data_IF_141483136549
#
_entry.id   IF_141483136549
#
_cell.length_a   1.000
_cell.length_b   1.000
_cell.length_c   1.000
_cell.angle_alpha   90.00
_cell.angle_beta   90.00
_cell.angle_gamma   90.00
#
_symmetry.space_group_name_H-M   'P 1'
#
loop_
_entity.id
_entity.type
_entity.pdbx_description
1 polymer ?
#
# COMPACT_ATOMS: atom_id res chain seq x y z
N UNK A 1 -40.35 22.74 -8.25
CA UNK A 1 -39.33 21.33 -7.89
C UNK A 1 -37.71 21.66 -7.94
N UNK A 2 -36.98 23.00 -8.67
CA UNK A 2 -35.67 23.16 -8.44
C UNK A 2 -35.14 23.93 -7.30
N UNK A 3 -36.23 24.62 -6.47
CA UNK A 3 -35.56 24.86 -5.20
C UNK A 3 -35.55 23.66 -3.99
N UNK A 4 -36.29 22.47 -4.08
CA UNK A 4 -36.22 21.75 -2.93
C UNK A 4 -34.70 21.06 -3.87
N UNK A 5 -34.09 21.22 -4.94
CA UNK A 5 -33.15 20.30 -4.96
C UNK A 5 -31.85 21.21 -4.24
N UNK A 6 -32.17 21.82 -4.63
CA UNK A 6 -30.83 23.78 -4.42
C UNK A 6 -30.50 23.32 -2.76
N UNK A 7 -31.30 22.82 -1.60
CA UNK A 7 -30.99 23.18 -0.37
C UNK A 7 -31.04 21.18 0.05
N UNK A 8 -31.00 20.88 -0.81
CA UNK A 8 -30.28 19.25 -0.12
C UNK A 8 -28.81 18.89 -1.09
N UNK A 9 -28.80 19.81 -2.03
CA UNK A 9 -27.61 19.61 -2.07
C UNK A 9 -26.63 20.77 -1.32
N UNK A 10 -26.68 21.57 -0.61
CA UNK A 10 -26.35 22.18 0.62
C UNK A 10 -25.83 21.72 1.67
N UNK A 11 -27.24 20.75 2.00
CA UNK A 11 -27.64 20.46 3.30
C UNK A 11 -26.36 18.99 2.86
N UNK A 12 -26.15 18.31 1.26
CA UNK A 12 -25.26 17.40 1.13
C UNK A 12 -24.23 17.57 1.27
N UNK A 13 -23.39 18.78 0.78
CA UNK A 13 -21.91 19.51 0.93
C UNK A 13 -21.97 19.68 2.62
N UNK A 14 -22.30 20.41 3.05
CA UNK A 14 -22.92 20.37 4.29
C UNK A 14 -22.42 19.24 5.47
N UNK A 15 -22.93 18.41 4.87
CA UNK A 15 -23.02 16.78 5.41
C UNK A 15 -21.53 16.20 5.19
N UNK A 16 -21.26 15.97 3.94
CA UNK A 16 -19.55 15.68 3.30
C UNK A 16 -18.77 16.70 4.12
N UNK A 17 -18.66 17.43 4.95
CA UNK A 17 -17.71 18.68 5.49
C UNK A 17 -18.03 17.82 7.25
N UNK A 18 -19.12 17.27 7.62
CA UNK A 18 -19.55 16.84 8.79
C UNK A 18 -18.83 14.75 9.00
N UNK A 19 -18.87 14.66 7.76
CA UNK A 19 -18.62 13.60 8.22
C UNK A 19 -16.77 12.87 8.03
N UNK A 20 -15.82 13.95 9.00
CA UNK A 20 -14.79 13.50 8.84
C UNK A 20 -14.71 13.79 10.44
N UNK A 21 -15.58 13.86 11.27
CA UNK A 21 -15.67 13.67 12.99
C UNK A 21 -16.35 13.02 13.43
N UNK A 22 -15.68 11.96 14.23
CA UNK A 22 -16.37 10.82 15.34
C UNK A 22 -17.28 12.09 16.45
N UNK A 23 -18.20 12.24 16.65
CA UNK A 23 -19.60 12.75 17.54
C UNK A 23 -18.64 13.45 18.71
N UNK A 24 -18.73 14.54 18.66
CA UNK A 24 -18.28 15.41 20.36
C UNK A 24 -19.85 15.69 20.48
N UNK A 25 -19.91 15.12 21.67
CA UNK A 25 -21.42 15.16 22.62
C UNK A 25 -21.09 14.54 24.04
N UNK A 26 -20.22 15.63 24.58
CA UNK A 26 -20.78 15.72 25.76
C UNK A 26 -20.06 16.76 26.68
N UNK A 27 -20.97 17.49 27.18
CA UNK A 27 -20.92 18.39 28.44
C UNK A 27 -19.59 18.42 29.44
N UNK A 28 -19.69 19.18 30.17
CA UNK A 28 -19.47 20.39 31.48
C UNK A 28 -18.65 21.24 31.68
N UNK A 29 -19.54 22.33 31.87
CA UNK A 29 -18.82 23.54 33.03
C UNK A 29 -17.91 23.19 34.51
N UNK A 30 -17.09 24.13 34.52
CA UNK A 30 -16.25 24.76 36.10
C UNK A 30 -15.88 23.39 36.76
N UNK A 31 -14.12 23.91 36.74
CA UNK A 31 -13.90 23.90 38.15
C UNK A 31 -12.48 24.10 38.27
N UNK A 32 -12.19 25.06 38.74
CA UNK A 32 -10.59 25.83 39.23
C UNK A 32 -10.20 24.57 40.35
N UNK A 33 -8.91 24.18 39.44
CA UNK A 33 -7.71 22.74 40.01
C UNK A 33 -6.86 22.54 38.70
N UNK A 34 -5.76 22.14 38.88
CA UNK A 34 -5.06 21.54 38.44
C UNK A 34 -5.21 20.51 37.31
N UNK A 35 -5.37 20.20 36.69
CA UNK A 35 -6.04 18.97 35.78
C UNK A 35 -4.69 18.06 35.54
N UNK A 36 -5.13 16.49 35.61
CA UNK A 36 -4.01 15.68 35.24
C UNK A 36 -3.25 15.49 33.74
N UNK A 37 -1.89 15.01 34.17
CA UNK A 37 -1.19 14.61 32.64
C UNK A 37 -1.92 14.03 31.36
N UNK A 38 -2.94 13.34 31.93
CA UNK A 38 -3.41 12.76 30.64
C UNK A 38 -4.53 13.09 29.94
N UNK A 39 -4.96 14.32 30.56
CA UNK A 39 -5.89 15.25 30.03
C UNK A 39 -5.63 16.20 28.86
N UNK A 40 -4.45 16.80 29.54
CA UNK A 40 -3.48 17.60 28.47
C UNK A 40 -2.85 17.30 27.00
N UNK A 41 -3.09 15.66 27.01
CA UNK A 41 -2.56 15.43 26.12
C UNK A 41 -4.21 15.21 24.74
N UNK A 42 -5.06 14.77 25.44
CA UNK A 42 -5.97 14.75 24.42
C UNK A 42 -6.54 16.09 24.25
N UNK A 43 -6.47 16.91 25.02
CA UNK A 43 -6.86 18.67 24.74
C UNK A 43 -5.99 19.11 23.65
N UNK A 44 -4.36 18.72 23.76
CA UNK A 44 -3.60 19.08 22.63
C UNK A 44 -3.73 18.73 21.47
N UNK A 45 -4.04 17.16 21.32
CA UNK A 45 -4.29 16.56 20.16
C UNK A 45 -5.19 16.89 19.65
N UNK A 46 -6.39 17.55 20.15
CA UNK A 46 -7.64 18.29 19.95
C UNK A 46 -7.69 19.40 19.13
N UNK A 47 -6.57 20.24 19.98
CA UNK A 47 -6.17 21.75 19.06
C UNK A 47 -5.14 21.62 18.02
N UNK A 48 -4.44 20.59 17.88
CA UNK A 48 -3.91 20.59 16.64
C UNK A 48 -4.49 19.77 15.62
N UNK A 49 -5.53 19.10 16.03
CA UNK A 49 -6.47 18.51 14.74
C UNK A 49 -7.58 19.65 14.25
N UNK A 50 -8.18 20.52 14.72
CA UNK A 50 -8.88 21.39 14.89
C UNK A 50 -8.11 22.56 14.01
N UNK A 51 -6.93 22.93 14.65
CA UNK A 51 -6.03 23.84 13.67
C UNK A 51 -5.58 23.51 12.32
N UNK A 52 -5.40 22.15 12.00
CA UNK A 52 -4.81 21.49 10.65
C UNK A 52 -6.47 21.46 10.15
N UNK A 53 -7.56 21.16 10.47
CA UNK A 53 -8.53 21.41 9.96
C UNK A 53 -9.21 22.61 9.43
N UNK A 54 -8.71 23.90 10.24
CA UNK A 54 -9.53 25.17 10.16
C UNK A 54 -8.63 25.59 8.77
N UNK A 55 -7.16 25.29 8.98
CA UNK A 55 -6.02 25.51 7.40
C UNK A 55 -6.82 25.00 6.26
N UNK A 56 -6.69 23.29 6.30
CA UNK A 56 -7.78 22.60 5.30
C UNK A 56 -8.47 23.60 4.56
N UNK A 57 -9.59 24.17 5.45
CA UNK A 57 -11.04 24.54 5.45
C UNK A 57 -10.54 26.35 4.49
N UNK A 58 -9.28 27.11 5.22
CA UNK A 58 -8.85 28.02 4.84
C UNK A 58 -8.40 28.17 3.74
N UNK A 59 -7.39 27.22 2.69
CA UNK A 59 -6.95 26.76 1.80
C UNK A 59 -8.17 26.67 0.62
N UNK A 60 -9.00 25.90 1.24
CA UNK A 60 -10.29 25.43 -0.20
C UNK A 60 -11.49 26.52 -0.21
N UNK A 61 -11.58 27.65 1.15
CA UNK A 61 -12.02 28.59 0.55
C UNK A 61 -11.11 29.45 -0.08
N UNK A 62 -9.98 30.14 0.35
CA UNK A 62 -9.16 30.98 -0.55
C UNK A 62 -9.15 30.25 -1.78
N UNK A 63 -9.25 29.39 -2.21
CA UNK A 63 -8.38 28.64 -3.29
C UNK A 63 -10.32 28.64 -4.22
N UNK A 64 -11.69 28.93 -4.11
CA UNK A 64 -12.68 29.35 -4.14
C UNK A 64 -13.19 30.65 -4.62
N UNK A 65 -12.15 31.36 -3.77
CA UNK A 65 -12.10 33.15 -4.26
C UNK A 65 -11.52 33.30 -5.44
N UNK A 66 -10.02 32.92 -5.26
CA UNK A 66 -9.33 32.99 -6.52
C UNK A 66 -10.16 32.60 -7.87
N UNK A 67 -10.71 31.70 -7.69
CA UNK A 67 -11.36 30.86 -9.42
C UNK A 67 -12.11 31.93 -9.82
N UNK A 68 -12.75 32.68 -8.22
CA UNK A 68 -14.37 33.73 -8.52
C UNK A 68 -13.64 35.08 -9.47
N UNK A 69 -12.55 35.51 -8.50
CA UNK A 69 -11.58 36.81 -8.85
C UNK A 69 -11.11 36.80 -10.33
N UNK A 70 -10.66 35.05 -10.86
CA UNK A 70 -9.89 34.88 -11.93
C UNK A 70 -11.15 34.78 -13.16
N UNK A 71 -12.24 34.36 -12.62
CA UNK A 71 -13.20 34.59 -13.91
C UNK A 71 -14.51 35.69 -14.16
N UNK A 72 -13.70 36.45 -15.20
CA UNK A 72 -14.48 37.58 -15.61
C UNK A 72 -15.90 37.49 -15.78
N UNK A 73 -16.17 36.13 -16.54
CA UNK A 73 -17.62 36.21 -16.98
C UNK A 73 -18.28 36.25 -15.49
N UNK A 74 -17.99 35.32 -14.49
CA UNK A 74 -18.22 35.16 -13.28
C UNK A 74 -18.35 36.57 -12.88
N UNK A 75 -17.80 37.38 -12.62
CA UNK A 75 -17.51 38.74 -12.20
C UNK A 75 -18.17 39.59 -12.49
N UNK A 76 -18.60 39.54 -13.99
CA UNK A 76 -19.59 40.44 -15.05
C UNK A 76 -20.77 39.80 -14.58
N UNK A 77 -21.37 38.79 -14.26
CA UNK A 77 -22.33 38.54 -14.00
C UNK A 77 -22.98 38.75 -12.33
N UNK A 78 -22.12 38.78 -11.19
CA UNK A 78 -21.52 39.11 -10.31
C UNK A 78 -22.45 40.31 -10.01
N UNK A 79 -21.25 41.49 -11.15
CA UNK A 79 -21.61 42.79 -11.43
C UNK A 79 -23.01 43.02 -11.70
N UNK A 80 -23.65 42.54 -12.67
CA UNK A 80 -25.02 42.43 -13.36
C UNK A 80 -26.08 42.06 -12.14
N UNK A 81 -25.51 41.63 -11.39
CA UNK A 81 -26.54 40.93 -10.25
C UNK A 81 -26.54 42.09 -9.00
N UNK A 82 -25.89 42.99 -9.37
CA UNK A 82 -25.96 43.85 -8.01
C UNK A 82 -25.01 43.20 -6.94
N UNK A 83 -24.38 42.20 -7.19
CA UNK A 83 -23.75 41.22 -5.95
C UNK A 83 -22.46 41.61 -5.07
N UNK A 84 -21.62 42.43 -5.69
CA UNK A 84 -19.94 42.74 -5.39
C UNK A 84 -20.24 43.27 -4.14
N UNK A 85 -20.75 44.05 -3.77
CA UNK A 85 -20.53 44.39 -2.22
C UNK A 85 -20.75 43.69 -1.12
N UNK A 86 -21.36 42.43 -1.96
CA UNK A 86 -22.01 41.04 -1.11
C UNK A 86 -20.77 40.44 -1.11
N UNK A 87 -20.19 39.97 -2.33
CA UNK A 87 -18.81 39.46 -2.66
C UNK A 87 -17.79 39.95 -1.98
N UNK A 88 -17.46 41.16 -2.05
CA UNK A 88 -16.90 41.79 -1.14
C UNK A 88 -16.45 42.04 0.34
N UNK A 89 -17.60 42.12 0.77
CA UNK A 89 -18.20 41.84 2.22
C UNK A 89 -17.97 40.34 2.87
N UNK A 90 -17.99 39.27 2.39
CA UNK A 90 -17.47 37.95 2.45
C UNK A 90 -16.05 37.88 2.14
N UNK A 91 -15.36 38.56 1.54
CA UNK A 91 -14.07 38.46 1.75
C UNK A 91 -13.07 39.07 2.47
N UNK A 92 -13.96 40.25 3.13
CA UNK A 92 -13.42 40.94 4.15
C UNK A 92 -13.67 40.31 5.49
N UNK A 93 -14.85 39.17 5.42
CA UNK A 93 -15.30 38.32 6.82
C UNK A 93 -14.46 37.15 6.83
N UNK A 94 -13.58 36.55 5.33
CA UNK A 94 -12.78 35.60 5.34
C UNK A 94 -11.66 36.41 6.16
N UNK A 95 -11.21 37.17 5.63
CA UNK A 95 -9.69 37.58 6.78
C UNK A 95 -9.86 37.78 7.84
N UNK A 96 -10.92 38.30 8.36
CA UNK A 96 -11.10 37.87 10.47
C UNK A 96 -11.10 36.49 10.46
N UNK A 97 -11.89 35.36 9.38
CA UNK A 97 -11.14 33.66 9.38
C UNK A 97 -9.99 34.01 9.58
N UNK A 98 -9.19 33.97 8.82
CA UNK A 98 -7.42 34.12 8.92
C UNK A 98 -6.89 34.86 10.07
N UNK A 99 -7.38 35.80 10.81
CA UNK A 99 -6.93 36.53 11.80
C UNK A 99 -7.12 35.43 12.92
N UNK A 100 -8.43 34.78 12.89
CA UNK A 100 -8.55 34.11 14.23
C UNK A 100 -8.07 32.50 14.03
N UNK A 101 -7.71 31.87 12.93
CA UNK A 101 -6.60 31.07 12.89
C UNK A 101 -5.00 31.24 13.11
N UNK A 102 -4.44 32.72 12.89
CA UNK A 102 -3.30 32.71 13.29
C UNK A 102 -3.08 33.01 14.47
N UNK A 103 -3.87 33.33 15.38
CA UNK A 103 -4.57 33.79 16.92
C UNK A 103 -4.32 32.03 17.42
N UNK A 104 -4.83 31.12 16.60
CA UNK A 104 -5.27 29.54 16.69
C UNK A 104 -3.86 29.06 17.36
N UNK A 105 -2.94 29.60 16.01
CA UNK A 105 -1.86 28.91 15.87
C UNK A 105 -0.70 29.15 17.01
N UNK A 106 -0.62 31.03 17.22
CA UNK A 106 0.06 31.48 17.99
C UNK A 106 -0.25 30.79 19.68
N UNK A 107 -1.39 30.34 19.85
CA UNK A 107 -1.94 30.28 21.37
C UNK A 107 -1.45 28.05 21.06
N UNK A 108 -1.72 27.94 20.27
CA UNK A 108 -1.25 26.42 19.82
C UNK A 108 0.47 26.31 20.00
N UNK A 109 0.77 27.13 19.79
CA UNK A 109 2.70 27.50 20.00
C UNK A 109 3.30 28.11 21.21
N UNK A 110 2.15 28.44 22.35
CA UNK A 110 2.10 29.19 23.23
C UNK A 110 1.37 28.05 23.86
N UNK A 111 1.79 26.62 23.65
CA UNK A 111 0.51 25.62 24.79
C UNK A 111 -0.61 26.09 25.30
N UNK A 112 -1.59 27.13 25.08
CA UNK A 112 -2.68 27.34 25.47
C UNK A 112 -3.80 26.95 24.97
N UNK A 113 -3.68 25.48 24.69
CA UNK A 113 -4.41 24.24 23.94
C UNK A 113 -6.11 24.97 23.52
N UNK A 114 -6.24 25.41 24.82
CA UNK A 114 -7.80 25.72 25.09
C UNK A 114 -8.10 27.47 24.00
N UNK A 115 -7.41 28.05 24.26
CA UNK A 115 -6.95 29.23 23.24
C UNK A 115 -7.01 28.93 21.73
N UNK A 116 -6.17 28.01 21.54
CA UNK A 116 -6.22 27.50 20.28
C UNK A 116 -7.51 26.93 19.79
N UNK A 117 -7.92 25.92 20.27
CA UNK A 117 -9.44 25.50 19.90
C UNK A 117 -10.45 26.38 19.91
N UNK A 118 -10.63 27.68 21.12
CA UNK A 118 -11.66 28.77 20.70
C UNK A 118 -11.18 29.03 19.68
N UNK A 119 -10.35 29.63 18.96
CA UNK A 119 -9.66 30.52 17.93
C UNK A 119 -9.69 29.69 16.71
N UNK A 120 -9.56 28.26 16.47
CA UNK A 120 -9.77 27.34 15.34
C UNK A 120 -11.37 27.09 15.19
N UNK A 121 -11.80 27.07 16.29
CA UNK A 121 -13.59 26.90 16.05
C UNK A 121 -14.04 27.78 15.56
N UNK A 122 -13.99 28.99 16.00
CA UNK A 122 -14.11 30.27 14.84
C UNK A 122 -13.89 30.54 13.79
N UNK A 123 -12.47 30.52 13.51
CA UNK A 123 -11.88 30.53 12.11
C UNK A 123 -13.16 29.39 11.67
N UNK A 124 -13.15 27.98 11.65
CA UNK A 124 -13.54 27.26 10.83
C UNK A 124 -14.86 28.00 10.52
N UNK A 125 -15.86 27.88 11.27
CA UNK A 125 -16.86 28.79 11.80
C UNK A 125 -17.22 30.23 10.15
N UNK A 126 -16.22 30.83 10.99
CA UNK A 126 -16.45 32.00 9.48
C UNK A 126 -15.82 31.31 8.40
N UNK A 127 -14.75 30.61 8.27
CA UNK A 127 -14.53 29.87 7.06
C UNK A 127 -16.01 29.48 6.11
N UNK A 128 -16.61 28.88 6.53
CA UNK A 128 -17.73 27.88 6.29
C UNK A 128 -19.30 28.79 5.92
N UNK A 129 -19.52 29.77 6.83
CA UNK A 129 -20.25 31.03 6.34
C UNK A 129 -19.74 31.09 5.22
N UNK A 130 -18.36 32.07 4.80
CA UNK A 130 -17.87 32.36 3.81
C UNK A 130 -18.44 31.89 2.25
N UNK A 131 -17.90 30.49 2.64
CA UNK A 131 -17.99 29.06 1.59
C UNK A 131 -19.24 29.10 0.78
N UNK A 132 -19.74 28.49 2.03
CA UNK A 132 -21.77 28.74 1.79
C UNK A 132 -22.34 30.18 0.88
N UNK A 133 -22.31 31.09 1.31
CA UNK A 133 -22.56 32.86 0.95
C UNK A 133 -22.05 32.73 -0.48
N UNK A 134 -20.86 32.29 -0.38
CA UNK A 134 -20.33 33.00 -2.15
C UNK A 134 -20.57 31.90 -3.02
N UNK A 135 -21.43 30.69 -2.54
CA UNK A 135 -21.78 29.72 -3.86
C UNK A 135 -23.98 30.34 -3.65
N UNK A 136 -23.87 30.91 -2.91
CA UNK A 136 -25.03 31.83 -2.91
C UNK A 136 -25.35 33.13 -3.63
N UNK A 137 -24.40 33.93 -3.56
CA UNK A 137 -24.27 34.58 -4.36
C UNK A 137 -23.84 34.13 -6.39
N UNK A 138 -23.10 33.39 -6.20
CA UNK A 138 -22.65 32.55 -7.83
C UNK A 138 -24.38 32.12 -7.82
N UNK A 139 -25.17 31.30 -7.35
CA UNK A 139 -25.94 30.81 -7.62
C UNK A 139 -27.17 32.03 -8.38
N UNK A 140 -27.29 32.86 -7.30
CA UNK A 140 -28.20 34.40 -7.73
C UNK A 140 -27.68 35.15 -8.71
N UNK A 141 -26.31 35.07 -9.48
CA UNK A 141 -25.67 35.75 -10.37
C UNK A 141 -25.68 35.27 -11.77
N UNK A 142 -26.66 33.43 -11.42
CA UNK A 142 -26.38 32.94 -12.70
C UNK A 142 -25.55 32.56 -13.25
N UNK A 143 -24.23 32.65 -12.55
CA UNK A 143 -23.03 31.73 -12.86
C UNK A 143 -23.68 29.99 -12.58
N UNK A 144 -23.42 29.38 -14.28
CA UNK A 144 -23.42 28.67 -13.81
C UNK A 144 -22.52 27.17 -12.93
N UNK A 145 -23.45 26.50 -11.89
CA UNK A 145 -22.81 25.85 -10.81
C UNK A 145 -21.65 24.84 -11.51
N UNK A 146 -21.90 24.50 -12.45
CA UNK A 146 -20.60 23.72 -12.87
C UNK A 146 -19.34 24.10 -13.06
N UNK A 147 -19.33 25.02 -13.78
CA UNK A 147 -17.84 25.20 -14.28
C UNK A 147 -16.53 25.90 -12.74
N UNK A 148 -17.30 26.36 -12.21
CA UNK A 148 -16.35 26.71 -11.22
C UNK A 148 -16.33 25.73 -10.08
N UNK A 149 -17.21 24.88 -9.39
CA UNK A 149 -17.33 24.07 -8.69
C UNK A 149 -16.76 22.86 -9.39
N UNK A 150 -16.68 22.38 -10.46
CA UNK A 150 -15.91 21.53 -11.03
C UNK A 150 -14.71 21.48 -10.96
N UNK A 151 -14.11 22.62 -11.34
CA UNK A 151 -12.80 23.08 -11.04
C UNK A 151 -12.50 23.10 -9.97
N UNK A 152 -13.03 23.43 -9.09
CA UNK A 152 -12.42 23.39 -7.36
C UNK A 152 -11.95 21.75 -7.19
N UNK A 153 -13.23 20.67 -7.32
CA UNK A 153 -13.56 19.20 -7.27
C UNK A 153 -11.82 18.50 -8.10
N UNK A 154 -11.62 19.33 -9.44
CA UNK A 154 -10.46 18.32 -10.40
C UNK A 154 -9.39 18.78 -9.56
N UNK A 155 -9.14 20.17 -8.81
CA UNK A 155 -7.73 20.16 -8.21
C UNK A 155 -7.43 19.95 -6.71
N UNK A 156 -8.86 19.49 -6.37
CA UNK A 156 -8.62 18.30 -4.96
C UNK A 156 -8.37 16.79 -5.37
N UNK A 157 -8.84 16.62 -7.12
CA UNK A 157 -8.77 15.20 -7.31
C UNK A 157 -6.90 15.16 -7.27
N UNK A 158 -6.26 16.37 -8.24
CA UNK A 158 -5.04 16.47 -8.47
C UNK A 158 -4.70 16.02 -7.31
N UNK A 159 -4.74 17.13 -6.29
CA UNK A 159 -3.82 16.62 -5.03
C UNK A 159 -3.99 15.53 -4.07
N UNK A 160 -4.56 14.99 -3.94
CA UNK A 160 -5.32 13.22 -3.60
C UNK A 160 -4.04 12.30 -4.24
N UNK A 161 -4.23 12.77 -5.36
CA UNK A 161 -3.66 11.61 -6.72
C UNK A 161 -2.16 11.94 -6.46
N UNK A 162 -1.80 13.63 -6.59
CA UNK A 162 0.05 13.48 -5.87
C UNK A 162 0.35 13.13 -4.60
N UNK A 163 -0.89 13.16 -3.53
CA UNK A 163 -0.87 12.42 -2.09
C UNK A 163 -0.23 10.94 -2.39
N UNK A 164 -0.76 10.44 -3.39
CA UNK A 164 -0.93 8.50 -3.81
C UNK A 164 0.66 8.80 -3.94
N UNK A 165 0.68 9.11 -4.89
CA UNK A 165 2.62 9.22 -5.31
C UNK A 165 3.61 9.87 -4.40
N UNK A 166 3.54 10.18 -3.97
CA UNK A 166 4.20 10.35 -2.93
C UNK A 166 3.92 9.07 -1.99
N UNK A 167 2.83 8.49 -1.20
CA UNK A 167 2.62 7.18 -0.47
C UNK A 167 3.65 6.29 -1.53
N UNK A 168 3.27 5.81 -2.83
CA UNK A 168 4.34 5.01 -3.43
C UNK A 168 5.92 5.39 -3.36
N UNK A 169 6.45 6.63 -3.25
CA UNK A 169 7.23 6.89 -3.53
C UNK A 169 8.28 6.46 -2.07
N UNK A 170 7.24 6.10 -1.25
CA UNK A 170 7.94 5.67 -0.13
C UNK A 170 8.20 4.26 0.05
N UNK A 171 7.82 3.44 -1.02
CA UNK A 171 7.81 1.98 -1.22
C UNK A 171 9.38 1.50 -1.94
N UNK A 172 10.02 0.30 -2.22
CA UNK A 172 11.17 0.03 -2.70
C UNK A 172 10.73 -0.34 -4.09
N UNK A 173 10.55 0.96 -4.73
CA UNK A 173 10.35 0.76 -6.46
C UNK A 173 11.70 0.53 -6.96
N UNK A 174 11.23 0.59 -8.54
CA UNK A 174 12.04 0.16 -9.44
C UNK A 174 12.86 1.79 -10.22
N UNK A 175 13.42 1.67 -10.51
CA UNK A 175 13.78 3.09 -11.77
C UNK A 175 12.87 3.44 -12.58
N UNK A 176 12.39 1.89 -13.11
CA UNK A 176 11.51 2.39 -13.77
C UNK A 176 9.76 2.48 -13.15
N UNK A 177 9.52 2.22 -12.41
CA UNK A 177 8.17 2.32 -11.49
C UNK A 177 8.51 4.39 -10.90
N UNK A 178 9.62 4.71 -10.45
CA UNK A 178 10.27 5.51 -10.23
C UNK A 178 9.74 7.15 -11.26
N UNK A 179 10.22 6.35 -12.57
CA UNK A 179 10.05 6.74 -13.93
C UNK A 179 8.61 7.39 -14.44
N UNK A 180 8.02 6.14 -14.32
CA UNK A 180 6.10 6.24 -14.62
C UNK A 180 5.60 7.00 -13.66
N UNK A 181 6.07 7.35 -12.23
CA UNK A 181 5.26 8.23 -10.85
C UNK A 181 6.05 9.58 -11.32
N UNK A 182 7.14 10.23 -11.42
CA UNK A 182 7.58 11.28 -12.54
C UNK A 182 6.67 11.97 -13.56
N UNK A 183 6.64 11.27 -14.73
CA UNK A 183 5.85 11.47 -16.13
C UNK A 183 4.09 11.76 -15.42
N UNK A 184 3.30 10.90 -14.11
CA UNK A 184 2.77 10.82 -13.52
C UNK A 184 2.37 13.12 -13.06
N UNK A 185 3.32 13.40 -12.30
CA UNK A 185 3.34 13.90 -11.57
C UNK A 185 3.73 14.95 -12.43
N UNK A 186 3.82 15.65 -13.74
CA UNK A 186 4.07 16.53 -14.97
C UNK A 186 2.35 16.48 -14.98
N UNK A 187 1.66 15.71 -15.75
CA UNK A 187 0.20 16.15 -15.64
C UNK A 187 -0.21 16.68 -14.44
N UNK A 188 -0.04 16.16 -13.43
CA UNK A 188 -0.33 16.71 -11.63
C UNK A 188 -0.20 18.59 -11.23
N UNK A 189 0.25 18.89 -12.38
CA UNK A 189 1.06 20.25 -12.23
C UNK A 189 -0.92 20.99 -11.99
N UNK A 190 -0.53 21.77 -10.27
CA UNK A 190 -1.96 22.26 -9.65
C UNK A 190 -2.03 23.87 -10.60
N UNK A 191 -0.50 24.03 -11.05
CA UNK A 191 -1.06 25.39 -11.10
C UNK A 191 -1.17 25.68 -12.62
N UNK A 192 -0.84 24.63 -13.65
CA UNK A 192 -1.15 24.42 -14.88
C UNK A 192 -2.57 23.95 -15.05
N UNK A 193 -2.94 23.55 -14.21
CA UNK A 193 -4.98 23.04 -14.08
C UNK A 193 -5.51 24.31 -13.53
N UNK A 194 -4.78 24.79 -12.68
CA UNK A 194 -5.75 26.37 -12.44
C UNK A 194 -5.78 27.22 -13.20
N UNK A 195 -4.59 27.52 -14.03
CA UNK A 195 -4.58 28.16 -15.38
C UNK A 195 -6.34 27.80 -16.09
N UNK A 196 -5.61 26.55 -16.28
CA UNK A 196 -6.81 26.19 -17.45
C UNK A 196 -8.14 26.03 -16.84
N UNK A 197 -8.87 25.83 -15.80
CA UNK A 197 -10.04 25.66 -15.20
C UNK A 197 -10.16 27.50 -15.06
N UNK A 198 -9.24 28.27 -15.23
CA UNK A 198 -9.24 29.67 -15.32
C UNK A 198 -10.20 29.83 -16.57
N UNK A 199 -9.25 29.94 -17.83
CA UNK A 199 -9.85 29.79 -19.07
C UNK A 199 -10.81 28.89 -19.44
N UNK A 200 -11.67 28.07 -18.21
CA UNK A 200 -12.68 27.12 -18.67
C UNK A 200 -12.36 25.81 -19.38
N UNK A 201 -11.57 25.53 -19.80
CA UNK A 201 -10.98 24.91 -20.35
C UNK A 201 -10.65 23.44 -19.20
N UNK A 202 -12.12 22.69 -19.04
CA UNK A 202 -12.36 21.62 -17.77
C UNK A 202 -11.57 20.60 -18.09
N UNK A 203 -11.89 19.97 -19.79
CA UNK A 203 -11.55 18.75 -20.32
C UNK A 203 -9.99 18.13 -19.79
N UNK A 204 -9.02 19.60 -20.37
CA UNK A 204 -7.56 18.98 -20.61
C UNK A 204 -7.34 18.33 -19.03
N UNK A 205 -8.14 19.58 -18.22
CA UNK A 205 -7.45 18.99 -16.77
C UNK A 205 -8.21 17.51 -16.55
N UNK A 206 -9.46 17.22 -16.97
CA UNK A 206 -9.95 16.04 -16.59
C UNK A 206 -8.75 14.61 -17.05
N UNK A 207 -8.61 15.48 -18.82
CA UNK A 207 -7.48 14.08 -19.17
C UNK A 207 -6.20 14.29 -18.77
N UNK A 208 -5.63 15.28 -18.01
CA UNK A 208 -4.65 15.17 -17.43
C UNK A 208 -4.77 14.17 -16.20
N UNK A 209 -5.78 14.51 -15.12
CA UNK A 209 -5.88 13.84 -14.10
C UNK A 209 -6.10 12.03 -14.26
N UNK A 210 -6.57 11.77 -15.68
CA UNK A 210 -7.01 10.62 -16.05
C UNK A 210 -5.38 10.01 -16.45
N UNK A 211 -4.39 10.48 -17.18
CA UNK A 211 -3.69 10.02 -17.71
C UNK A 211 -2.91 9.89 -16.47
N UNK A 212 -2.59 10.76 -15.48
CA UNK A 212 -2.01 10.30 -14.37
C UNK A 212 -2.41 9.30 -13.40
N UNK A 213 -4.12 9.02 -13.21
CA UNK A 213 -4.75 7.92 -12.76
C UNK A 213 -4.21 6.70 -13.19
N UNK A 214 -4.24 6.62 -14.50
CA UNK A 214 -3.81 5.63 -15.78
C UNK A 214 -2.12 4.91 -15.34
N UNK A 215 -1.54 6.06 -14.85
CA UNK A 215 0.11 5.84 -14.31
C UNK A 215 0.53 5.31 -12.95
N UNK A 216 -0.70 5.67 -12.48
CA UNK A 216 -0.26 5.36 -10.85
C UNK A 216 -0.98 3.30 -11.02
N UNK A 217 -1.68 3.60 -12.10
CA UNK A 217 -2.26 1.92 -11.89
C UNK A 217 -1.52 0.85 -12.37
N UNK A 218 -0.72 1.45 -13.24
CA UNK A 218 -0.09 0.62 -14.11
C UNK A 218 1.01 0.15 -12.84
N UNK A 219 1.63 1.03 -11.96
CA UNK A 219 2.88 0.80 -11.09
C UNK A 219 2.34 -0.05 -9.99
N UNK A 220 0.91 0.34 -9.47
CA UNK A 220 0.22 -0.69 -8.58
C UNK A 220 -0.18 -2.27 -9.39
N UNK A 221 0.15 -2.27 -10.57
CA UNK A 221 -0.15 -3.48 -11.48
C UNK A 221 1.03 -4.24 -11.19
N UNK A 222 2.12 -3.64 -11.89
CA UNK A 222 3.96 -3.84 -11.68
C UNK A 222 4.09 -4.39 -10.47
N UNK A 223 3.80 -3.62 -9.21
CA UNK A 223 4.24 -3.83 -8.11
C UNK A 223 3.19 -5.07 -7.44
N UNK A 224 2.12 -5.49 -7.76
CA UNK A 224 1.59 -6.55 -7.65
C UNK A 224 1.96 -7.85 -7.96
N UNK A 225 2.23 -8.08 -9.59
CA UNK A 225 3.34 -8.41 -10.24
C UNK A 225 4.59 -9.29 -9.46
N UNK A 226 4.93 -8.41 -9.27
CA UNK A 226 6.34 -8.65 -8.46
C UNK A 226 6.33 -9.52 -7.32
N UNK A 227 5.38 -8.84 -6.76
CA UNK A 227 4.64 -9.40 -5.48
C UNK A 227 4.14 -11.06 -5.69
N UNK A 228 3.44 -10.89 -6.22
CA UNK A 228 3.01 -12.51 -6.97
C UNK A 228 4.12 -13.41 -7.45
N UNK A 229 5.13 -12.80 -7.78
CA UNK A 229 6.27 -13.56 -8.46
C UNK A 229 7.16 -14.11 -7.75
N UNK A 230 7.38 -13.29 -6.65
CA UNK A 230 8.21 -13.60 -5.26
C UNK A 230 7.60 -14.66 -4.44
N UNK A 231 6.20 -14.37 -4.02
CA UNK A 231 5.27 -15.48 -3.66
C UNK A 231 5.59 -16.70 -3.53
N UNK A 232 5.04 -16.74 -5.35
CA UNK A 232 5.15 -18.16 -6.27
C UNK A 232 6.54 -18.79 -6.10
N UNK A 233 8.00 -17.82 -6.01
CA UNK A 233 9.27 -18.72 -5.66
C UNK A 233 9.53 -18.97 -4.69
N UNK A 234 9.19 -17.92 -3.59
CA UNK A 234 8.57 -18.55 -1.69
C UNK A 234 8.12 -19.65 -1.85
N UNK A 235 6.92 -20.34 -1.99
CA UNK A 235 6.18 -21.25 -2.17
C UNK A 235 7.20 -22.63 -2.50
N UNK A 236 7.87 -22.27 -3.93
CA UNK A 236 8.49 -23.41 -4.84
C UNK A 236 9.82 -23.72 -3.71
N UNK A 237 10.58 -22.56 -3.41
CA UNK A 237 11.61 -23.13 -2.54
C UNK A 237 11.16 -24.05 -0.76
N UNK A 238 10.48 -23.47 -0.55
CA UNK A 238 9.96 -24.29 0.64
C UNK A 238 9.03 -25.40 0.12
N UNK A 239 8.56 -25.99 -1.01
CA UNK A 239 8.42 -27.20 -1.05
C UNK A 239 9.62 -27.96 -2.05
N UNK A 240 10.52 -27.26 -2.14
CA UNK A 240 11.97 -27.72 -2.40
C UNK A 240 12.41 -28.18 -0.99
N UNK A 241 12.97 -27.18 0.03
CA UNK A 241 13.26 -27.70 1.30
C UNK A 241 13.06 -28.49 1.93
N UNK A 242 11.05 -28.73 1.86
CA UNK A 242 10.70 -29.92 2.55
C UNK A 242 10.76 -30.89 1.65
N UNK A 243 11.03 -31.70 0.59
CA UNK A 243 11.22 -32.00 -0.27
C UNK A 243 12.82 -32.92 0.19
N UNK A 244 14.25 -31.84 0.36
CA UNK A 244 15.09 -32.23 1.15
C UNK A 244 15.26 -33.10 2.33
N UNK A 245 14.24 -32.36 3.36
CA UNK A 245 14.26 -32.78 4.48
C UNK A 245 13.54 -34.27 4.69
N UNK A 246 12.91 -34.74 3.47
CA UNK A 246 12.10 -35.73 3.32
C UNK A 246 13.54 -36.80 2.71
N UNK A 247 13.98 -36.63 1.59
CA UNK A 247 15.41 -36.97 0.97
C UNK A 247 16.40 -37.32 2.25
N UNK A 248 16.66 -36.74 3.39
CA UNK A 248 17.56 -36.83 4.37
C UNK A 248 17.11 -37.57 5.11
N UNK A 249 15.89 -38.13 5.45
CA UNK A 249 15.07 -38.61 6.44
C UNK A 249 15.07 -39.88 5.78
N UNK A 250 15.06 -40.45 4.08
CA UNK A 250 15.50 -41.59 3.79
C UNK A 250 16.81 -42.00 3.81
N UNK A 251 17.60 -41.33 3.47
CA UNK A 251 18.88 -41.75 3.56
C UNK A 251 19.55 -42.13 5.09
N UNK A 252 18.76 -41.50 6.22
CA UNK A 252 19.02 -41.59 7.68
C UNK A 252 18.60 -43.18 8.01
N UNK A 253 17.77 -43.09 7.26
CA UNK A 253 16.62 -45.05 7.42
C UNK A 253 17.55 -46.10 6.82
N UNK A 254 17.81 -45.71 5.39
CA UNK A 254 18.86 -46.73 4.80
C UNK A 254 20.10 -46.92 5.17
N UNK A 255 20.90 -45.90 5.92
CA UNK A 255 21.83 -46.39 6.61
C UNK A 255 21.09 -46.94 7.69
N UNK A 256 20.74 -46.55 8.91
CA UNK A 256 20.15 -47.46 10.34
C UNK A 256 20.16 -48.83 9.37
N UNK A 257 19.16 -48.79 8.38
CA UNK A 257 18.94 -50.25 7.95
C UNK A 257 20.37 -51.11 7.51
N UNK A 258 20.94 -50.03 7.29
CA UNK A 258 22.25 -50.97 6.74
C UNK A 258 23.17 -51.70 8.05
N UNK A 259 23.49 -50.84 9.11
CA UNK A 259 23.71 -50.77 10.49
C UNK A 259 23.31 -52.33 10.99
N UNK A 260 22.01 -52.37 10.66
CA UNK A 260 21.21 -53.52 11.37
C UNK A 260 20.84 -54.67 10.63
N UNK A 261 21.56 -54.68 9.37
CA UNK A 261 22.09 -55.73 8.81
C UNK A 261 23.87 -55.77 8.66
N UNK A 262 24.19 -55.17 9.51
CA UNK A 262 25.82 -55.41 10.02
C UNK A 262 26.47 -54.98 8.44
N UNK A 263 26.28 -54.13 7.80
CA UNK A 263 26.92 -53.52 7.05
C UNK A 263 27.67 -52.36 7.54
N UNK A 264 29.28 -52.31 7.50
CA UNK A 264 30.38 -51.27 7.84
C UNK A 264 29.87 -49.74 7.04
N UNK A 265 28.96 -49.47 8.11
CA UNK A 265 28.18 -48.29 7.50
C UNK A 265 29.28 -46.45 7.60
N UNK A 266 30.40 -47.27 8.62
CA UNK A 266 31.39 -45.98 8.74
C UNK A 266 32.20 -45.90 7.50
N UNK A 267 32.70 -47.04 7.37
CA UNK A 267 33.30 -47.12 6.14
C UNK A 267 32.83 -46.86 4.53
N UNK A 268 31.01 -46.73 4.61
CA UNK A 268 30.09 -46.33 3.71
C UNK A 268 30.91 -44.95 3.72
N UNK A 269 30.32 -44.25 4.68
CA UNK A 269 30.40 -42.74 5.13
C UNK A 269 31.98 -41.91 4.95
N UNK A 270 32.95 -42.58 5.35
CA UNK A 270 34.19 -42.77 5.07
C UNK A 270 34.39 -42.12 3.88
N UNK A 271 34.48 -42.84 2.90
CA UNK A 271 34.48 -42.79 1.26
C UNK A 271 33.52 -41.90 0.57
N UNK A 272 32.72 -41.57 1.22
CA UNK A 272 31.77 -40.17 0.95
C UNK A 272 32.58 -38.90 1.64
N UNK A 273 33.43 -38.93 2.53
CA UNK A 273 34.22 -37.71 2.93
C UNK A 273 33.50 -37.24 4.57
N UNK A 274 32.94 -38.31 4.83
CA UNK A 274 32.22 -38.27 6.70
C UNK A 274 32.35 -38.86 7.37
N UNK A 275 33.00 -38.47 8.56
CA UNK A 275 33.20 -39.99 9.47
C UNK A 275 32.29 -40.09 10.25
N UNK A 276 31.14 -39.91 10.19
CA UNK A 276 30.05 -40.61 11.16
C UNK A 276 28.67 -39.91 10.10
N UNK A 277 27.18 -40.78 10.96
CA UNK A 277 25.92 -40.23 10.17
C UNK A 277 26.07 -39.07 10.57
N UNK A 278 26.11 -38.25 12.04
CA UNK A 278 26.26 -36.78 12.22
C UNK A 278 26.92 -35.81 11.98
N UNK A 279 27.99 -36.27 11.42
CA UNK A 279 28.74 -35.36 10.76
C UNK A 279 27.28 -34.96 9.11
N UNK A 280 27.67 -35.61 8.46
CA UNK A 280 26.65 -36.03 7.33
C UNK A 280 25.42 -35.35 7.45
N UNK A 281 24.25 -35.19 8.61
CA UNK A 281 23.15 -34.64 8.80
C UNK A 281 23.34 -33.48 9.05
N UNK A 282 24.50 -32.96 10.11
CA UNK A 282 24.88 -31.47 10.25
C UNK A 282 25.33 -30.77 8.84
N UNK A 283 26.04 -31.24 8.20
CA UNK A 283 26.58 -30.76 6.74
C UNK A 283 25.01 -30.92 5.90
N UNK A 284 24.10 -31.61 5.86
CA UNK A 284 23.10 -31.47 5.14
C UNK A 284 22.03 -30.09 5.54
N UNK A 285 22.08 -30.31 6.72
CA UNK A 285 21.33 -29.13 7.68
C UNK A 285 21.75 -27.64 7.94
N UNK A 286 23.36 -27.86 7.70
CA UNK A 286 23.78 -26.06 7.47
C UNK A 286 23.78 -25.86 6.45
N UNK A 287 23.63 -26.78 5.15
CA UNK A 287 23.48 -26.32 3.58
C UNK A 287 22.06 -25.72 3.65
N UNK A 288 21.04 -25.86 4.33
CA UNK A 288 19.43 -25.63 4.28
C UNK A 288 19.20 -24.75 5.10
N UNK A 289 19.45 -24.39 5.82
CA UNK A 289 19.94 -23.53 6.86
C UNK A 289 20.64 -22.17 6.30
N UNK A 290 21.65 -22.01 5.63
CA UNK A 290 22.44 -21.44 4.59
C UNK A 290 21.37 -20.88 3.52
N UNK A 291 20.71 -21.32 2.86
CA UNK A 291 19.80 -21.67 1.96
C UNK A 291 18.27 -20.76 2.10
N UNK A 292 18.31 -21.17 3.77
CA UNK A 292 17.00 -19.94 3.73
C UNK A 292 16.95 -18.65 4.81
N UNK A 293 18.54 -18.24 4.96
CA UNK A 293 18.85 -17.03 5.63
C UNK A 293 19.42 -16.46 4.41
N UNK A 294 20.09 -16.93 3.00
CA UNK A 294 20.36 -16.32 2.04
C UNK A 294 19.17 -15.86 1.52
N UNK A 295 18.03 -15.80 2.19
CA UNK A 295 16.43 -15.25 0.91
C UNK A 295 16.45 -14.46 0.51
N UNK A 296 17.27 -13.41 0.51
CA UNK A 296 16.87 -12.39 0.00
C UNK A 296 16.76 -12.16 -1.68
N UNK A 297 17.78 -12.98 -2.03
CA UNK A 297 17.85 -13.20 -3.61
C UNK A 297 18.05 -14.59 -4.51
N UNK A 298 16.86 -14.52 -4.84
CA UNK A 298 15.89 -16.14 -5.35
C UNK A 298 17.12 -16.76 -6.27
N UNK A 299 17.49 -15.92 -6.87
CA UNK A 299 18.84 -16.74 -7.36
C UNK A 299 19.68 -17.14 -6.79
N UNK A 300 20.55 -16.87 -5.46
CA UNK A 300 21.44 -17.54 -4.82
C UNK A 300 20.98 -18.52 -3.88
N UNK A 301 19.31 -18.82 -3.81
CA UNK A 301 18.80 -20.12 -3.32
C UNK A 301 18.58 -21.24 -4.53
N UNK A 302 18.10 -20.83 -5.33
CA UNK A 302 17.97 -21.68 -6.66
C UNK A 302 19.77 -22.46 -6.63
N UNK A 303 20.56 -21.36 -6.80
CA UNK A 303 21.77 -22.22 -6.88
C UNK A 303 22.32 -22.99 -6.13
N UNK A 304 21.93 -22.64 -4.49
CA UNK A 304 22.23 -22.97 -3.78
C UNK A 304 21.34 -25.28 -3.24
N UNK A 305 20.03 -24.57 -3.56
CA UNK A 305 19.03 -25.41 -3.47
C UNK A 305 19.39 -26.78 -5.01
N UNK A 306 19.90 -26.40 -6.07
CA UNK A 306 20.73 -27.30 -7.07
C UNK A 306 21.77 -28.15 -6.48
N UNK A 307 23.01 -27.34 -5.73
CA UNK A 307 24.11 -27.74 -5.01
C UNK A 307 23.84 -29.37 -4.38
N UNK A 308 22.78 -28.25 -3.28
CA UNK A 308 21.97 -29.45 -2.22
C UNK A 308 21.64 -30.81 -2.82
N UNK A 309 20.70 -30.67 -3.59
CA UNK A 309 19.87 -31.45 -4.86
C UNK A 309 20.76 -32.74 -5.07
N UNK A 310 22.37 -32.05 -5.68
CA UNK A 310 23.10 -32.67 -6.40
C UNK A 310 23.78 -33.72 -5.77
N UNK A 311 24.42 -32.99 -3.89
CA UNK A 311 24.63 -34.01 -3.20
C UNK A 311 23.95 -35.14 -3.01
N UNK A 312 22.74 -34.66 -2.03
CA UNK A 312 21.56 -36.00 -1.93
C UNK A 312 21.33 -36.97 -3.28
N UNK A 313 21.50 -36.35 -4.11
CA UNK A 313 21.48 -37.74 -5.43
C UNK A 313 23.08 -38.46 -5.12
N UNK A 314 23.85 -37.53 -5.11
CA UNK A 314 25.10 -38.64 -5.25
C UNK A 314 25.25 -39.79 -4.08
N UNK A 315 25.20 -38.84 -2.86
CA UNK A 315 24.73 -39.63 -1.66
C UNK A 315 24.15 -40.66 -1.73
N UNK A 316 22.75 -40.71 -2.35
CA UNK A 316 21.86 -41.75 -2.88
C UNK A 316 21.94 -43.02 -4.05
N UNK A 317 23.18 -42.61 -4.28
CA UNK A 317 23.72 -43.12 -5.57
C UNK A 317 24.91 -44.00 -5.37
N UNK A 318 25.48 -43.77 -3.94
CA UNK A 318 26.46 -44.18 -3.26
C UNK A 318 26.41 -45.01 -2.76
N UNK A 319 25.34 -44.73 -1.73
CA UNK A 319 24.26 -45.84 -0.90
C UNK A 319 23.80 -47.08 -1.07
N UNK A 320 23.75 -46.82 -2.66
CA UNK A 320 22.67 -48.00 -3.72
C UNK A 320 23.70 -48.61 -4.31
N UNK A 321 24.63 -48.41 -4.35
CA UNK A 321 25.93 -48.80 -5.31
C UNK A 321 26.55 -50.27 -4.14
N UNK A 322 26.90 -49.44 -3.09
CA UNK A 322 27.19 -50.36 -1.93
C UNK A 322 26.43 -51.16 -1.40
N UNK A 323 24.87 -50.92 -1.25
CA UNK A 323 23.88 -52.17 -0.80
C UNK A 323 23.68 -53.08 -2.03
N UNK A 324 23.98 -52.74 -2.99
CA UNK A 324 23.54 -53.78 -3.94
C UNK A 324 24.78 -54.34 -4.33
N UNK A 325 25.84 -53.79 -4.34
CA UNK A 325 27.04 -54.77 -4.47
C UNK A 325 27.34 -55.54 -2.92
N UNK A 326 27.05 -55.17 -2.19
CA UNK A 326 27.08 -56.00 -0.74
C UNK A 326 26.27 -57.36 -1.25
N UNK A 327 25.46 -57.25 -1.43
CA UNK A 327 24.44 -58.38 -1.76
C UNK A 327 24.61 -59.57 -2.69
N UNK A 328 25.91 -59.16 -3.96
CA UNK A 328 26.47 -60.04 -4.58
C UNK A 328 27.64 -60.90 -4.09
N UNK A 329 27.77 -60.28 -2.70
CA UNK A 329 28.91 -61.36 -2.02
C UNK A 329 28.79 -62.54 -1.09
N UNK A 330 27.13 -62.16 -0.94
CA UNK A 330 26.67 -63.66 0.13
C UNK A 330 25.79 -63.97 -0.73
N UNK A 331 25.66 -64.46 -2.27
CA UNK A 331 24.78 -65.16 -2.42
C UNK A 331 25.12 -66.48 -2.41
N UNK A 332 24.74 -67.54 -1.43
CA UNK A 332 24.96 -68.83 -1.37
C UNK A 332 24.54 -69.49 -2.95
N UNK A 333 25.13 -70.63 -2.82
CA UNK A 333 25.28 -71.47 -4.12
C UNK A 333 24.14 -72.18 -4.30
N UNK A 334 22.78 -72.15 -4.35
CA UNK A 334 21.58 -72.33 -4.29
C UNK A 334 21.08 -72.71 -6.11
N UNK A 335 21.48 -74.13 -6.14
CA UNK A 335 20.82 -74.21 -7.62
C UNK A 335 19.12 -74.56 -7.74
N UNK A 336 18.50 -73.70 -7.59
CA UNK A 336 17.22 -73.95 -7.59
C UNK A 336 16.08 -73.91 -8.71
N UNK A 337 16.68 -75.08 -9.79
CA UNK A 337 15.28 -75.29 -10.53
C UNK A 337 14.23 -75.11 -10.44
N UNK A 338 13.79 -74.14 -10.86
CA UNK A 338 11.69 -73.87 -10.59
C UNK A 338 11.05 -73.60 -11.75
N UNK A 339 10.66 -74.34 -12.80
CA UNK A 339 9.54 -74.46 -13.85
C UNK A 339 8.68 -73.78 -14.20
N UNK A 340 8.40 -73.29 -14.69
CA UNK A 340 6.93 -72.29 -15.14
C UNK A 340 5.88 -71.40 -14.50
N UNK A 341 5.79 -70.12 -14.68
CA UNK A 341 4.98 -70.40 -15.88
C UNK A 341 4.71 -69.17 -16.54
N UNK A 342 4.28 -69.01 -18.24
CA UNK A 342 3.32 -68.00 -18.71
C UNK A 342 2.38 -67.34 -18.05
N UNK A 343 2.04 -66.06 -17.99
CA UNK A 343 0.99 -65.34 -18.77
C UNK A 343 1.66 -64.36 -19.07
N UNK A 344 0.83 -64.22 -20.62
CA UNK A 344 1.03 -62.93 -20.91
C UNK A 344 -0.30 -62.19 -21.23
N UNK A 345 -0.09 -60.57 -21.10
CA UNK A 345 -1.21 -59.58 -20.98
C UNK A 345 -0.70 -58.33 -21.73
N UNK A 346 -0.77 -58.26 -23.00
CA UNK A 346 -0.78 -57.07 -23.64
C UNK A 346 -2.19 -56.75 -23.44
N UNK A 347 -2.11 -55.40 -22.75
CA UNK A 347 -3.35 -54.53 -23.41
C UNK A 347 -2.68 -52.83 -24.12
N UNK A 348 -2.81 -53.04 -25.32
CA UNK A 348 -2.25 -52.34 -26.41
C UNK A 348 -3.80 -51.99 -26.70
N UNK A 349 -4.08 -50.24 -26.51
CA UNK A 349 -4.67 -49.18 -27.41
C UNK A 349 -6.07 -49.70 -28.44
N UNK A 350 -7.52 -48.33 -28.62
CA UNK A 350 -7.85 -48.51 -29.29
C UNK A 350 -9.38 -47.86 -28.39
N UNK A 351 -9.62 -46.80 -28.70
CA UNK A 351 -10.26 -45.78 -29.64
C UNK A 351 -11.60 -45.74 -29.92
N UNK A 352 -12.92 -45.55 -30.21
CA UNK A 352 -12.34 -43.96 -30.69
C UNK A 352 -12.86 -43.14 -29.08
#
# INVERSE_FOLDING_TARGET
MKQKKSTVAIILLSTMLLNIIPNLTTSYANNFGTLPLSENNNIRNRAENLVALADKTQERVQSFIDLIYANVTALNLIGQAGLMDELEGNITLFSHGIGNLTAAHEMLGASNYQGAVANATEAFHVFKQVFVALHVILDKSGVQKGELIDAQGLLEAMRRTLEKIEKLRQLNLTLEDKEILDNATVFLNIESARILLMEGNVADVVENLTQAKNMIREVYRLLAERARERNTMRIRIQNFLKGLQNAMERIRQRLQLAENQRFNVTAILEQMGYQNMEQLMQHLQAMMGEAEQNGELIRNMIQDMNRIGQTIREINQGLSGFLNNGHQSHGDNGNGNGNNNKDHGHGHGGKP
#
